data_IF_885911099083
#
_entry.id   IF_885911099083
#
_cell.length_a   1.000
_cell.length_b   1.000
_cell.length_c   1.000
_cell.angle_alpha   90.00
_cell.angle_beta   90.00
_cell.angle_gamma   90.00
#
_symmetry.space_group_name_H-M   'P 1'
#
loop_
_entity.id
_entity.type
_entity.pdbx_description
1 polymer ?
#
# COMPACT_ATOMS: atom_id res chain seq x y z
N UNK A 1 10.13 -20.71 -16.10
CA UNK A 1 9.18 -21.91 -15.49
C UNK A 1 9.00 -20.97 -13.86
N UNK A 2 7.61 -20.84 -13.93
CA UNK A 2 7.01 -19.84 -12.27
C UNK A 2 7.70 -21.48 -11.21
N UNK A 3 8.77 -20.74 -10.08
CA UNK A 3 9.02 -21.22 -9.19
C UNK A 3 7.72 -21.48 -8.42
N UNK A 4 7.19 -22.33 -7.84
CA UNK A 4 6.10 -22.40 -6.81
C UNK A 4 6.76 -21.43 -5.22
N UNK A 5 6.17 -20.96 -5.06
CA UNK A 5 6.49 -19.91 -3.80
C UNK A 5 5.99 -20.77 -2.78
N UNK A 6 6.91 -21.04 -1.24
CA UNK A 6 6.57 -21.42 -0.26
C UNK A 6 5.99 -20.89 0.37
N UNK A 7 5.06 -21.43 1.49
CA UNK A 7 3.56 -21.32 2.04
C UNK A 7 3.54 -19.31 2.87
N UNK A 8 5.52 -19.45 3.15
CA UNK A 8 5.20 -18.12 3.84
C UNK A 8 5.00 -17.18 3.09
N UNK A 9 6.03 -17.36 1.81
CA UNK A 9 6.22 -16.13 0.76
C UNK A 9 5.30 -15.98 -0.13
N UNK A 10 4.01 -16.95 0.19
CA UNK A 10 2.62 -16.89 -0.72
C UNK A 10 1.80 -16.11 0.16
N UNK A 11 2.16 -16.12 1.39
CA UNK A 11 1.14 -15.24 2.46
C UNK A 11 1.56 -13.81 2.75
N UNK A 12 2.86 -13.55 2.38
CA UNK A 12 3.42 -12.07 2.21
C UNK A 12 3.11 -11.29 1.43
N UNK A 13 3.37 -12.34 -0.36
CA UNK A 13 3.06 -11.49 -1.26
C UNK A 13 1.67 -11.20 -0.69
N UNK A 14 0.57 -12.36 -0.92
CA UNK A 14 -0.90 -11.70 -0.49
C UNK A 14 -1.12 -10.53 0.29
N UNK A 15 -0.69 -10.48 1.49
CA UNK A 15 -0.66 -9.10 2.57
C UNK A 15 0.07 -7.47 1.56
N UNK A 16 1.32 -8.05 0.75
CA UNK A 16 1.95 -7.07 -0.02
C UNK A 16 0.34 -6.15 -1.23
N UNK A 17 0.04 -6.83 -1.53
CA UNK A 17 -1.05 -7.19 -2.53
C UNK A 17 -2.31 -6.52 -1.94
N UNK A 18 -2.51 -7.37 -0.78
CA UNK A 18 -3.56 -6.47 -0.40
C UNK A 18 -3.17 -5.21 0.35
N UNK A 19 -2.71 -4.33 0.67
CA UNK A 19 -1.92 -3.22 1.46
C UNK A 19 -1.91 -2.60 -0.07
N UNK A 20 -1.57 -2.52 -1.45
CA UNK A 20 -1.52 -2.16 -2.24
C UNK A 20 -2.51 -1.66 -3.06
N UNK A 21 -3.56 -2.56 -3.04
CA UNK A 21 -4.70 -2.24 -3.56
C UNK A 21 -5.52 -1.81 -2.27
N UNK A 22 -5.80 -1.71 -1.43
CA UNK A 22 -6.30 -0.62 -0.44
C UNK A 22 -5.77 0.62 -0.45
N UNK A 23 -4.44 0.68 -0.61
CA UNK A 23 -4.03 2.43 -0.90
C UNK A 23 -4.31 2.62 -1.41
N UNK A 24 -4.38 1.96 -3.37
CA UNK A 24 -5.28 2.61 -4.81
C UNK A 24 -6.87 2.83 -3.99
N UNK A 25 -7.38 2.27 -3.41
CA UNK A 25 -8.77 2.62 -3.00
C UNK A 25 -8.92 3.76 -2.18
N UNK A 26 -7.69 4.05 -1.16
CA UNK A 26 -8.05 5.12 -0.29
C UNK A 26 -7.87 6.35 -1.58
N UNK A 27 -6.85 6.31 -2.20
CA UNK A 27 -6.32 7.66 -3.58
C UNK A 27 -7.91 7.88 -4.39
N UNK A 28 -8.71 7.17 -4.22
CA UNK A 28 -9.99 7.12 -5.09
C UNK A 28 -10.53 8.83 -4.28
N UNK A 29 -10.37 8.21 -2.74
CA UNK A 29 -11.50 9.43 -2.04
C UNK A 29 -10.66 11.21 -1.81
N UNK A 30 -9.67 10.84 -2.61
CA UNK A 30 -8.63 12.09 -2.77
C UNK A 30 -9.82 13.26 -3.88
N UNK A 31 -9.36 14.18 -3.36
CA UNK A 31 -9.82 15.18 -4.73
C UNK A 31 -9.71 15.08 -5.45
N UNK A 32 -10.18 15.25 -6.86
CA UNK A 32 -9.89 15.08 -8.54
C UNK A 32 -8.38 15.36 -8.52
N UNK A 33 -8.19 16.55 -8.44
CA UNK A 33 -6.74 17.23 -8.80
C UNK A 33 -5.47 16.56 -7.89
N UNK A 34 -5.71 15.72 -7.14
CA UNK A 34 -4.54 15.05 -5.96
C UNK A 34 -4.47 13.54 -6.66
N UNK A 35 -5.75 12.72 -6.93
CA UNK A 35 -5.74 11.62 -7.43
C UNK A 35 -4.99 11.09 -8.00
N UNK A 36 -4.17 11.80 -9.27
CA UNK A 36 -3.09 11.12 -10.15
C UNK A 36 -1.79 11.11 -9.55
N UNK A 37 -1.26 12.25 -8.63
CA UNK A 37 -0.23 12.25 -7.63
C UNK A 37 -0.06 11.12 -6.47
N UNK A 38 -1.34 10.83 -5.58
CA UNK A 38 -1.53 10.26 -4.52
C UNK A 38 -1.21 9.00 -5.13
N UNK A 39 -1.71 8.58 -6.60
CA UNK A 39 -1.85 7.04 -7.06
C UNK A 39 -0.47 6.84 -7.80
N UNK A 40 0.47 7.87 -8.07
CA UNK A 40 1.95 7.87 -8.30
C UNK A 40 2.91 7.30 -7.05
N UNK A 41 2.51 8.34 -6.18
CA UNK A 41 3.28 8.40 -4.84
C UNK A 41 3.37 6.94 -3.68
N UNK A 42 2.04 6.04 -4.29
CA UNK A 42 1.74 4.46 -3.99
C UNK A 42 2.50 3.73 -4.60
N UNK A 43 2.41 3.73 -6.28
CA UNK A 43 3.57 3.18 -6.56
C UNK A 43 4.87 3.15 -6.61
N UNK A 44 5.31 4.34 -6.56
CA UNK A 44 6.75 4.35 -6.70
C UNK A 44 7.52 3.80 -4.43
N UNK A 45 6.18 4.00 -4.10
CA UNK A 45 6.87 3.52 -2.54
C UNK A 45 6.83 1.84 -2.90
N UNK A 46 5.76 1.19 -3.73
CA UNK A 46 5.97 -0.26 -3.92
C UNK A 46 6.77 -0.50 -4.45
N UNK A 47 7.51 0.02 -6.05
CA UNK A 47 8.30 0.07 -6.54
C UNK A 47 9.95 -0.09 -5.88
N UNK A 48 10.19 1.07 -4.81
CA UNK A 48 11.22 1.65 -3.98
C UNK A 48 11.65 -0.05 -3.08
N UNK A 49 10.39 -0.33 -2.79
CA UNK A 49 10.55 -1.97 -1.93
C UNK A 49 10.11 -2.92 -2.90
N UNK A 50 10.36 -2.89 -4.27
CA UNK A 50 10.12 -4.17 -5.09
C UNK A 50 11.07 -5.36 -4.44
N UNK A 51 12.22 -4.69 -4.56
CA UNK A 51 13.24 -5.92 -4.01
C UNK A 51 13.77 -6.19 -2.50
N UNK A 52 12.72 -6.08 -1.77
CA UNK A 52 13.12 -6.02 -0.31
C UNK A 52 13.27 -7.99 -0.27
N UNK A 53 14.33 -7.96 0.63
CA UNK A 53 14.30 -9.25 0.62
C UNK A 53 14.24 -9.83 2.14
N UNK A 54 13.91 -11.04 2.86
CA UNK A 54 14.05 -11.36 3.99
C UNK A 54 12.33 -10.98 4.77
N UNK A 55 11.74 -12.08 5.31
CA UNK A 55 10.00 -11.85 5.36
C UNK A 55 9.95 -11.10 6.56
N UNK A 56 10.87 -11.04 7.44
CA UNK A 56 11.07 -9.98 8.86
C UNK A 56 11.02 -8.74 7.76
N UNK A 57 11.37 -7.95 7.24
CA UNK A 57 11.83 -6.87 6.88
C UNK A 57 10.52 -6.66 5.88
N UNK A 58 10.15 -7.42 4.78
CA UNK A 58 8.70 -7.22 4.27
C UNK A 58 7.30 -7.34 5.08
N UNK A 59 7.29 -7.66 6.31
CA UNK A 59 6.37 -7.78 7.38
C UNK A 59 6.61 -6.46 8.19
N UNK A 60 7.65 -6.01 8.37
CA UNK A 60 8.01 -4.48 8.81
C UNK A 60 7.33 -3.24 7.80
N UNK A 61 7.68 -3.74 6.61
CA UNK A 61 7.17 -2.38 5.76
C UNK A 61 5.74 -2.66 5.47
N UNK A 62 5.13 -3.91 5.47
CA UNK A 62 3.89 -4.28 5.51
C UNK A 62 2.71 -3.97 6.91
N UNK A 63 3.48 -3.57 7.87
CA UNK A 63 3.26 -3.19 9.02
C UNK A 63 2.99 -1.50 9.32
N UNK A 64 4.28 -0.81 8.48
CA UNK A 64 4.58 0.47 8.39
C UNK A 64 3.66 1.16 7.59
N UNK A 65 3.29 0.08 6.46
CA UNK A 65 2.73 0.85 5.16
C UNK A 65 0.99 0.83 5.55
N UNK A 66 0.54 0.00 6.69
CA UNK A 66 -0.76 -0.22 7.44
C UNK A 66 -1.26 1.06 8.11
N UNK A 67 -0.27 1.62 9.08
CA UNK A 67 -0.18 2.57 10.08
C UNK A 67 -0.14 3.87 8.95
N UNK A 68 0.25 4.44 8.05
CA UNK A 68 0.59 5.15 7.15
C UNK A 68 -0.71 4.89 6.14
N UNK A 69 -1.67 4.03 5.65
CA UNK A 69 -2.48 3.94 5.20
C UNK A 69 -3.59 4.31 6.22
N UNK A 70 -3.89 4.41 7.39
CA UNK A 70 -5.05 4.18 8.51
C UNK A 70 -4.84 5.58 8.49
N UNK A 71 -3.33 6.47 8.56
CA UNK A 71 -3.93 8.37 8.66
C UNK A 71 -4.07 8.56 7.74
N UNK A 72 -4.05 8.58 6.39
CA UNK A 72 -3.89 8.95 5.20
C UNK A 72 -5.71 8.73 5.00
N UNK A 73 -6.08 7.21 5.13
CA UNK A 73 -8.12 7.71 5.32
C UNK A 73 -8.05 8.17 5.94
N UNK A 74 -7.47 8.76 7.16
CA UNK A 74 -8.83 9.72 8.40
C UNK A 74 -8.40 10.95 7.43
N UNK A 75 -7.00 11.28 7.33
CA UNK A 75 -7.16 12.85 6.89
C UNK A 75 -8.00 13.05 5.66
N UNK A 76 -7.98 11.91 4.70
CA UNK A 76 -9.16 12.08 3.48
C UNK A 76 -10.33 11.66 3.52
N UNK A 77 -10.94 11.49 5.13
CA UNK A 77 -12.60 11.59 5.83
C UNK A 77 -12.68 12.58 6.32
N UNK A 78 -11.68 13.03 6.80
CA UNK A 78 -11.98 14.43 7.70
C UNK A 78 -12.05 15.71 6.72
N UNK A 79 -11.27 15.74 5.21
CA UNK A 79 -11.62 16.67 4.04
C UNK A 79 -12.77 16.69 3.36
N UNK A 80 -13.63 15.23 3.48
CA UNK A 80 -14.96 15.37 2.97
C UNK A 80 -15.28 15.72 4.00
N UNK A 81 -15.43 15.61 5.25
CA UNK A 81 -16.46 16.35 5.69
C UNK A 81 -16.44 17.82 5.66
N UNK A 82 -16.09 18.32 5.51
CA UNK A 82 -15.70 20.03 5.56
C UNK A 82 -15.89 20.43 3.79
N UNK A 83 -15.94 19.50 2.84
CA UNK A 83 -16.36 19.46 1.30
C UNK A 83 -17.95 19.89 0.80
#
# INVERSE_FOLDING_TARGET
MVLALDLQAFIVRARVLKLYREALRAARMAPPHARAELRNSIREEMERNRHADGAQKIRFLISEGNQRLKGLKEMLEMQQRHA
#
